data_IF_811612961799
#
_entry.id   IF_811612961799
#
_cell.length_a   1.000
_cell.length_b   1.000
_cell.length_c   1.000
_cell.angle_alpha   90.00
_cell.angle_beta   90.00
_cell.angle_gamma   90.00
#
_symmetry.space_group_name_H-M   'P 1'
#
loop_
_entity.id
_entity.type
_entity.pdbx_description
1 polymer ?
#
# COMPACT_ATOMS: atom_id res chain seq x y z
N UNK A 1 -0.98 21.58 7.46
CA UNK A 1 -0.84 20.34 7.49
C UNK A 1 -0.62 19.40 6.25
N UNK A 2 0.34 18.73 5.63
CA UNK A 2 0.71 18.16 5.02
C UNK A 2 0.48 16.52 4.76
N UNK A 3 -0.52 16.20 3.54
CA UNK A 3 -0.95 14.61 3.48
C UNK A 3 0.54 13.71 2.51
N UNK A 4 1.36 13.34 3.94
CA UNK A 4 2.75 12.07 3.43
C UNK A 4 2.46 11.20 2.50
N UNK A 5 1.59 10.23 2.85
CA UNK A 5 0.57 9.16 2.31
C UNK A 5 -0.84 9.09 2.45
N UNK A 6 -1.29 8.30 1.38
CA UNK A 6 -2.56 8.05 1.46
C UNK A 6 -2.71 6.67 1.00
N UNK A 7 -3.45 5.41 1.92
CA UNK A 7 -3.64 3.98 2.19
C UNK A 7 -4.48 3.70 1.47
N UNK A 8 -4.92 3.01 0.09
CA UNK A 8 -6.20 2.47 -0.21
C UNK A 8 -6.53 1.42 -0.74
N UNK A 9 -7.51 0.50 0.47
CA UNK A 9 -7.90 -0.99 0.43
C UNK A 9 -8.47 -1.22 -1.34
N UNK A 10 -8.30 -1.98 -2.10
CA UNK A 10 -8.67 -2.34 -3.42
C UNK A 10 -9.04 -3.71 -3.45
N UNK A 11 -9.88 -4.53 -4.48
CA UNK A 11 -10.01 -5.92 -4.29
C UNK A 11 -9.38 -6.67 -5.27
N UNK A 12 -8.70 -5.51 -6.09
CA UNK A 12 -7.72 -6.59 -7.52
C UNK A 12 -6.44 -5.66 -7.27
N UNK A 13 -5.49 -5.96 -7.06
CA UNK A 13 -4.05 -4.65 -7.32
C UNK A 13 -3.95 -4.88 -8.37
N UNK A 14 -4.10 -6.14 -9.60
CA UNK A 14 -3.43 -5.59 -10.77
C UNK A 14 -4.50 -4.53 -11.51
N UNK A 15 -5.34 -4.64 -11.36
CA UNK A 15 -6.80 -3.48 -11.64
C UNK A 15 -6.56 -2.06 -11.27
N UNK A 16 -6.27 -2.28 -9.95
CA UNK A 16 -5.53 -1.05 -9.29
C UNK A 16 -4.51 -0.41 -9.79
N UNK A 17 -3.34 -1.10 -9.43
CA UNK A 17 -2.16 -0.30 -10.67
C UNK A 17 -2.37 -0.01 -11.63
N UNK A 18 -2.96 -0.75 -12.67
CA UNK A 18 -3.29 -0.41 -14.26
C UNK A 18 -4.25 0.46 -13.77
N UNK A 19 -5.18 1.06 -13.35
CA UNK A 19 -6.22 2.16 -13.11
C UNK A 19 -4.91 3.43 -12.98
N UNK A 20 -4.55 3.10 -11.70
CA UNK A 20 -3.81 4.38 -11.13
C UNK A 20 -2.67 4.96 -11.85
N UNK A 21 -2.19 3.94 -12.99
CA UNK A 21 -0.64 3.92 -13.71
C UNK A 21 -1.49 4.90 -15.13
N UNK A 22 -2.48 4.33 -15.46
CA UNK A 22 -3.24 5.11 -17.15
C UNK A 22 -4.04 6.10 -16.58
N UNK A 23 -5.05 6.15 -15.62
CA UNK A 23 -5.85 6.97 -15.15
C UNK A 23 -5.22 8.72 -14.78
N UNK A 24 -4.05 7.84 -13.87
CA UNK A 24 -4.05 9.13 -12.74
C UNK A 24 -2.32 9.65 -12.93
N UNK A 25 -1.86 8.63 -14.59
CA UNK A 25 -0.46 9.15 -14.89
C UNK A 25 0.93 8.66 -13.70
N UNK A 26 0.05 7.53 -12.44
CA UNK A 26 1.17 7.48 -11.39
C UNK A 26 2.52 6.69 -11.85
N UNK A 27 3.30 6.60 -11.23
CA UNK A 27 4.60 5.51 -11.54
C UNK A 27 4.46 4.34 -10.31
N UNK A 28 4.60 3.31 -10.81
CA UNK A 28 4.72 2.55 -9.65
C UNK A 28 6.25 3.13 -8.93
N UNK A 29 6.43 2.87 -7.53
CA UNK A 29 7.67 3.00 -7.27
C UNK A 29 8.13 1.54 -6.30
N UNK A 30 6.87 0.49 -6.24
CA UNK A 30 7.66 -0.53 -5.21
C UNK A 30 6.64 -1.32 -6.09
N UNK A 31 7.05 -2.58 -6.11
CA UNK A 31 6.46 -3.60 -7.17
C UNK A 31 5.66 -4.53 -5.35
N UNK A 32 4.44 -5.60 -6.05
CA UNK A 32 3.93 -5.77 -5.05
C UNK A 32 4.60 -6.55 -4.30
N UNK A 33 4.63 -6.52 -2.77
CA UNK A 33 5.11 -7.36 -1.88
C UNK A 33 3.75 -7.90 -0.41
N UNK A 34 4.23 -8.75 -0.41
CA UNK A 34 3.27 -9.09 1.06
C UNK A 34 3.77 -8.92 2.45
N UNK A 35 2.28 -8.13 2.86
CA UNK A 35 2.85 -7.87 4.40
C UNK A 35 2.23 -8.84 5.36
N UNK A 36 2.95 -9.12 6.41
CA UNK A 36 2.30 -10.11 6.98
C UNK A 36 2.85 -9.45 8.75
N UNK A 37 2.07 -10.07 9.45
CA UNK A 37 1.83 -9.51 11.09
C UNK A 37 3.32 -9.84 11.36
N UNK A 38 4.06 -8.44 11.82
CA UNK A 38 4.98 -8.72 12.70
C UNK A 38 5.82 -7.29 13.31
N UNK A 39 6.25 -7.29 14.20
CA UNK A 39 6.60 -6.12 14.84
C UNK A 39 8.52 -5.87 14.65
N UNK A 40 8.86 -6.11 14.03
CA UNK A 40 10.05 -6.19 13.79
C UNK A 40 10.43 -4.89 12.92
N UNK A 41 9.58 -4.74 11.82
CA UNK A 41 9.57 -3.56 10.74
C UNK A 41 8.58 -2.10 11.23
N UNK A 42 9.08 -1.15 10.61
CA UNK A 42 7.93 -0.19 10.82
C UNK A 42 6.63 -0.49 10.25
N UNK A 43 6.79 -1.15 9.04
CA UNK A 43 5.30 -1.20 8.29
C UNK A 43 4.52 -2.29 9.12
N UNK A 44 5.42 -3.49 9.62
CA UNK A 44 4.16 -4.19 10.92
C UNK A 44 3.77 -3.22 11.70
N UNK A 45 4.49 -2.66 12.58
CA UNK A 45 3.95 -1.89 13.48
C UNK A 45 3.05 -0.93 13.22
N UNK A 46 3.17 -0.12 12.23
CA UNK A 46 2.07 0.74 11.53
C UNK A 46 0.68 -0.57 11.26
N UNK A 47 0.59 -1.31 10.76
CA UNK A 47 -0.10 -2.35 10.68
C UNK A 47 -1.02 -3.10 11.59
N UNK A 48 -0.42 -3.14 12.51
CA UNK A 48 -1.16 -3.20 13.71
C UNK A 48 -1.56 -2.18 14.28
N UNK A 49 -1.18 -1.13 14.52
CA UNK A 49 -1.66 0.07 14.92
C UNK A 49 -2.90 0.38 14.20
N UNK A 50 -3.07 -0.15 12.91
CA UNK A 50 -3.97 0.60 12.01
C UNK A 50 -5.52 -0.64 11.55
N UNK A 51 -4.69 -1.75 11.73
CA UNK A 51 -5.43 -3.11 12.00
C UNK A 51 -6.11 -3.58 12.97
N UNK A 52 -5.18 -3.46 13.88
CA UNK A 52 -5.12 -4.73 15.25
C UNK A 52 -4.19 -5.57 15.01
N UNK A 53 -4.00 -6.74 16.68
CA UNK A 53 -3.49 -7.40 16.08
C UNK A 53 -4.58 -9.03 15.75
N UNK A 54 -3.96 -9.79 15.08
CA UNK A 54 -4.30 -11.36 14.29
C UNK A 54 -4.95 -10.73 12.86
N UNK A 55 -3.99 -9.36 12.52
CA UNK A 55 -4.75 -9.44 10.86
C UNK A 55 -4.12 -10.25 10.11
N UNK A 56 -5.08 -10.45 8.58
CA UNK A 56 -5.07 -11.22 7.67
C UNK A 56 -3.92 -10.53 6.73
N UNK A 57 -3.01 -11.24 6.55
CA UNK A 57 -1.23 -10.63 5.47
C UNK A 57 -2.18 -10.48 4.62
N UNK A 58 -1.32 -9.26 3.63
CA UNK A 58 -2.21 -8.56 2.81
C UNK A 58 -0.71 -7.93 1.53
N UNK A 59 -1.30 -7.93 0.13
CA UNK A 59 -0.73 -7.46 -0.45
C UNK A 59 -0.55 -5.82 -0.69
N UNK A 60 0.76 -5.07 -1.03
CA UNK A 60 1.19 -3.74 -1.10
C UNK A 60 1.77 -3.84 -2.50
N UNK A 61 1.01 -2.16 -3.16
CA UNK A 61 2.47 -1.80 -3.87
C UNK A 61 1.86 -0.14 -3.20
N UNK A 62 3.30 0.71 -4.39
CA UNK A 62 3.14 2.23 -3.77
C UNK A 62 3.54 2.82 -5.21
N UNK A 63 2.30 3.22 -5.56
CA UNK A 63 2.30 4.39 -6.92
C UNK A 63 2.72 5.65 -6.58
N UNK A 64 3.28 6.61 -6.86
CA UNK A 64 3.82 7.69 -6.84
C UNK A 64 3.33 9.35 -8.34
N UNK A 65 2.49 10.09 -8.17
CA UNK A 65 2.75 11.49 -8.90
C UNK A 65 4.15 11.30 -9.69
N UNK A 66 3.91 11.63 -11.07
CA UNK A 66 5.02 11.85 -12.18
C UNK A 66 5.00 13.85 -12.01
N UNK A 67 6.15 14.25 -11.51
CA UNK A 67 5.82 15.59 -11.85
C UNK A 67 6.12 16.29 -13.26
#
# INVERSE_FOLDING_TARGET
MKMNHLGIMVGDMTKAVGFYTQAMGLRVVMNNTKVIEERESAIGRMCIAVFGEGFAGFNNARDQGVE
#
